data_IF_845783940718
#
_entry.id   IF_845783940718
#
_cell.length_a   1.000
_cell.length_b   1.000
_cell.length_c   1.000
_cell.angle_alpha   90.00
_cell.angle_beta   90.00
_cell.angle_gamma   90.00
#
_symmetry.space_group_name_H-M   'P 1'
#
loop_
_entity.id
_entity.type
_entity.pdbx_description
1 polymer ?
#
# COMPACT_ATOMS: atom_id res chain seq x y z
N UNK A 1 -9.76 0.24 -9.75
CA UNK A 1 -7.70 -0.11 -9.65
C UNK A 1 -7.09 0.68 -8.03
N UNK A 2 -6.74 -0.37 -7.61
CA UNK A 2 -5.81 -0.08 -6.32
C UNK A 2 -4.52 -0.34 -6.53
N UNK A 3 -3.42 0.68 -5.31
CA UNK A 3 -2.33 0.27 -5.91
C UNK A 3 -1.94 -0.61 -4.31
N UNK A 4 -0.53 -1.11 -4.05
CA UNK A 4 0.47 -1.36 -2.98
C UNK A 4 -0.74 -1.62 -1.54
N UNK A 5 -1.45 -2.98 -2.41
CA UNK A 5 -2.06 -3.21 -0.88
C UNK A 5 -2.04 -3.91 0.30
N UNK A 6 -1.99 -3.87 1.52
CA UNK A 6 -1.17 -4.41 2.69
C UNK A 6 -2.56 -5.09 3.64
N UNK A 7 -2.10 -6.10 4.10
CA UNK A 7 -2.39 -6.83 5.38
C UNK A 7 -2.55 -8.28 5.96
N UNK A 8 -3.34 -8.66 6.81
CA UNK A 8 -3.11 -9.87 7.32
C UNK A 8 -2.71 -10.92 5.93
N UNK A 9 -2.13 -11.87 6.48
CA UNK A 9 -1.99 -13.38 5.80
C UNK A 9 -1.51 -13.07 4.35
N UNK A 10 -0.56 -11.50 4.09
CA UNK A 10 -0.13 -11.24 2.60
C UNK A 10 1.42 -11.85 2.74
N UNK A 11 1.36 -12.35 1.52
CA UNK A 11 2.72 -13.31 1.43
C UNK A 11 3.71 -12.86 1.75
N UNK A 12 4.96 -13.56 2.72
CA UNK A 12 5.65 -13.13 3.04
C UNK A 12 7.15 -12.77 2.17
N UNK A 13 7.11 -12.94 0.92
CA UNK A 13 7.93 -12.03 -0.04
C UNK A 13 7.40 -10.16 -0.24
N UNK A 14 6.57 -9.80 0.17
CA UNK A 14 5.94 -8.70 0.08
C UNK A 14 6.45 -7.90 1.05
N UNK A 15 6.94 -6.58 0.96
CA UNK A 15 7.87 -5.78 1.53
C UNK A 15 7.22 -5.72 2.87
N UNK A 16 6.08 -5.64 3.43
CA UNK A 16 6.01 -5.66 4.81
C UNK A 16 6.49 -6.73 5.53
N UNK A 17 5.81 -8.11 5.37
CA UNK A 17 5.97 -9.13 6.04
C UNK A 17 7.21 -9.62 5.78
N UNK A 18 8.45 -9.10 4.79
CA UNK A 18 9.77 -9.19 4.00
C UNK A 18 10.52 -8.25 5.61
N UNK A 19 10.10 -6.97 5.46
CA UNK A 19 10.61 -5.89 6.24
C UNK A 19 10.86 -6.55 7.69
N UNK A 20 9.80 -7.48 8.66
CA UNK A 20 8.88 -7.86 10.07
C UNK A 20 10.09 -8.53 9.78
N UNK A 21 10.37 -9.40 9.13
CA UNK A 21 10.94 -10.65 9.13
C UNK A 21 12.53 -10.71 8.60
N UNK A 22 12.97 -9.83 8.14
CA UNK A 22 14.01 -9.09 8.44
C UNK A 22 14.46 -8.98 9.67
N UNK A 23 13.70 -7.71 10.44
CA UNK A 23 13.93 -6.92 11.56
C UNK A 23 14.05 -7.85 12.58
N UNK A 24 13.05 -9.34 12.64
CA UNK A 24 12.97 -10.06 13.76
C UNK A 24 14.58 -11.10 14.14
N UNK A 25 14.86 -11.02 12.33
CA UNK A 25 15.89 -11.92 12.17
C UNK A 25 17.64 -11.02 12.27
N UNK A 26 17.60 -10.01 13.09
CA UNK A 26 18.22 -9.10 12.59
C UNK A 26 19.17 -8.83 10.95
N UNK A 27 18.62 -8.82 10.20
CA UNK A 27 19.24 -9.14 9.16
C UNK A 27 18.92 -7.28 8.34
N UNK A 28 19.82 -7.26 7.29
CA UNK A 28 19.75 -5.69 7.04
C UNK A 28 18.80 -5.69 5.90
N UNK A 29 18.09 -4.61 5.92
CA UNK A 29 17.18 -3.84 5.16
C UNK A 29 17.88 -3.57 3.65
N UNK A 30 17.20 -3.99 2.49
CA UNK A 30 17.88 -3.06 1.21
C UNK A 30 16.63 -2.62 0.91
N UNK A 31 16.75 -1.09 0.69
CA UNK A 31 15.58 -0.08 0.52
C UNK A 31 16.14 0.72 -0.51
N UNK A 32 15.57 0.31 -1.87
CA UNK A 32 15.23 0.96 -2.91
C UNK A 32 15.04 2.45 -3.54
N UNK A 33 16.05 2.89 -3.45
CA UNK A 33 16.81 4.43 -3.67
C UNK A 33 16.74 4.99 -5.53
N UNK A 34 16.57 6.70 -5.10
CA UNK A 34 17.26 7.37 -6.63
C UNK A 34 18.63 6.89 -6.58
N UNK A 35 18.98 7.06 -7.78
CA UNK A 35 20.38 6.86 -8.38
C UNK A 35 21.31 7.04 -7.59
N UNK A 36 21.44 8.65 -6.73
CA UNK A 36 22.36 9.00 -5.81
C UNK A 36 22.38 8.48 -4.36
N UNK A 37 20.96 7.87 -4.32
CA UNK A 37 20.35 7.24 -2.87
C UNK A 37 20.35 7.81 -2.03
N UNK A 38 19.56 9.07 -2.61
CA UNK A 38 19.51 9.93 -1.60
C UNK A 38 17.81 9.99 -1.32
N UNK A 39 16.69 9.37 -2.64
CA UNK A 39 15.27 9.38 -2.28
C UNK A 39 14.93 7.99 -2.04
N UNK A 40 14.54 7.59 -1.42
CA UNK A 40 13.65 6.31 -1.13
C UNK A 40 12.44 6.09 -1.93
N UNK A 41 11.75 5.25 -2.90
CA UNK A 41 10.78 4.76 -3.60
C UNK A 41 9.55 4.96 -2.49
N UNK A 42 8.73 5.81 -3.55
CA UNK A 42 7.33 5.97 -2.54
C UNK A 42 6.10 5.48 -3.03
N UNK A 43 5.27 5.18 -1.67
CA UNK A 43 3.74 4.70 -2.53
C UNK A 43 3.02 4.77 -1.93
N UNK A 44 1.23 4.68 -2.33
CA UNK A 44 0.23 5.39 -1.56
C UNK A 44 -0.11 3.53 -0.63
N UNK A 45 0.05 3.31 0.46
CA UNK A 45 -0.43 2.00 0.97
C UNK A 45 -1.53 2.00 1.48
N UNK A 46 -2.79 0.70 0.91
CA UNK A 46 -3.34 1.05 1.37
C UNK A 46 -3.70 -0.55 1.60
N UNK A 47 -4.61 -0.66 3.02
CA UNK A 47 -5.29 -1.55 4.01
C UNK A 47 -6.34 -2.34 3.28
N UNK A 48 -6.01 -3.32 3.66
CA UNK A 48 -6.84 -4.84 2.45
C UNK A 48 -8.52 -4.35 3.20
N UNK A 49 -8.58 -4.01 4.43
CA UNK A 49 -9.94 -3.55 4.91
C UNK A 49 -10.89 -2.88 4.32
N UNK A 50 -10.01 -1.37 3.84
CA UNK A 50 -10.27 -0.13 3.41
C UNK A 50 -10.56 -0.74 1.68
N UNK A 51 -9.87 -1.44 1.04
CA UNK A 51 -10.20 -2.51 -0.35
C UNK A 51 -11.49 -3.22 0.11
N UNK A 52 -11.79 -3.47 0.71
CA UNK A 52 -13.35 -4.22 1.12
C UNK A 52 -14.34 -3.56 1.40
N UNK A 53 -13.72 -2.71 2.02
CA UNK A 53 -14.96 -1.26 2.41
C UNK A 53 -15.33 -0.57 0.89
N UNK A 54 -14.90 -0.29 -0.34
CA UNK A 54 -14.36 0.36 -1.34
C UNK A 54 -15.26 -0.49 -2.14
N UNK A 55 -14.90 -1.78 -2.54
CA UNK A 55 -15.70 -3.08 -2.83
C UNK A 55 -17.28 -2.79 -2.94
N UNK A 56 -17.49 -2.83 -1.95
CA UNK A 56 -18.72 -2.66 -0.75
C UNK A 56 -19.74 -1.34 -1.43
N UNK A 57 -19.14 0.12 -0.84
CA UNK A 57 -19.47 0.95 -1.51
C UNK A 57 -19.73 1.21 -3.08
N UNK A 58 -18.91 0.69 -3.97
CA UNK A 58 -18.84 1.00 -5.63
C UNK A 58 -20.35 -0.15 -5.77
N UNK A 59 -20.08 -1.47 -5.20
CA UNK A 59 -21.22 -2.30 -5.60
C UNK A 59 -22.95 -1.59 -5.34
N UNK A 60 -23.20 -0.99 -3.87
CA UNK A 60 -23.79 -0.52 -3.28
C UNK A 60 -23.94 0.97 -4.25
N UNK A 61 -23.15 1.75 -4.50
CA UNK A 61 -23.17 3.04 -5.45
C UNK A 61 -23.26 2.99 -6.74
N UNK A 62 -23.39 1.65 -7.64
CA UNK A 62 -23.12 1.45 -9.03
C UNK A 62 -23.82 2.63 -9.76
N UNK A 63 -24.57 2.72 -10.08
CA UNK A 63 -25.89 3.40 -11.07
C UNK A 63 -25.34 4.90 -10.40
N UNK A 64 -25.31 5.11 -9.34
CA UNK A 64 -24.52 6.48 -8.91
C UNK A 64 -23.60 6.67 -9.75
N UNK A 65 -22.28 6.02 -9.22
CA UNK A 65 -20.95 6.31 -9.78
C UNK A 65 -21.02 6.19 -11.40
N UNK A 66 -21.74 5.31 -11.91
CA UNK A 66 -21.81 5.20 -13.64
C UNK A 66 -21.98 6.51 -14.25
N UNK A 67 -23.76 7.09 -14.03
CA UNK A 67 -23.75 9.04 -13.74
C UNK A 67 -22.68 9.51 -13.76
N UNK A 68 -22.42 9.42 -12.69
CA UNK A 68 -21.24 10.37 -12.28
C UNK A 68 -20.22 10.41 -13.32
N UNK A 69 -19.49 9.29 -13.95
CA UNK A 69 -18.52 9.00 -14.67
C UNK A 69 -18.46 9.19 -15.98
N UNK A 70 -20.22 9.05 -16.61
CA UNK A 70 -21.02 9.16 -17.69
C UNK A 70 -21.76 9.66 -17.63
N UNK A 71 -22.09 11.09 -17.68
CA UNK A 71 -22.28 12.15 -17.28
C UNK A 71 -23.73 11.86 -18.98
N UNK A 72 -23.14 11.35 -19.75
CA UNK A 72 -23.78 11.73 -21.21
C UNK A 72 -24.46 10.30 -21.37
N UNK A 73 -25.70 10.27 -22.17
CA UNK A 73 -26.12 8.61 -22.59
C UNK A 73 -25.30 8.75 -23.88
N UNK A 74 -24.37 8.37 -23.76
CA UNK A 74 -23.25 7.76 -25.10
C UNK A 74 -23.34 6.95 -25.37
N UNK A 75 -23.57 5.97 -26.59
CA UNK A 75 -23.94 4.43 -26.72
C UNK A 75 -22.96 3.86 -27.13
N UNK A 76 -23.00 2.57 -26.12
CA UNK A 76 -21.82 1.79 -26.11
C UNK A 76 -21.62 1.51 -24.92
N UNK A 77 -21.03 0.26 -24.22
CA UNK A 77 -20.90 -0.51 -23.06
C UNK A 77 -19.83 0.42 -22.43
N UNK A 78 -19.90 0.78 -21.53
CA UNK A 78 -18.83 1.69 -20.61
C UNK A 78 -18.48 1.01 -19.23
N UNK A 79 -17.37 0.31 -19.19
CA UNK A 79 -16.74 -0.23 -17.80
C UNK A 79 -16.51 0.94 -16.69
N UNK A 80 -17.58 1.07 -15.45
CA UNK A 80 -16.70 1.94 -14.48
C UNK A 80 -15.44 1.45 -14.32
N UNK A 81 -14.74 2.72 -13.87
CA UNK A 81 -12.82 2.41 -13.38
C UNK A 81 -13.11 2.94 -12.50
N UNK A 82 -12.24 2.90 -11.22
CA UNK A 82 -12.47 3.39 -10.00
C UNK A 82 -11.26 3.46 -9.69
N UNK A 83 -10.54 4.69 -9.12
CA UNK A 83 -9.46 4.55 -8.16
C UNK A 83 -9.37 3.95 -6.62
N UNK A 84 -8.98 3.35 -6.09
CA UNK A 84 -9.05 3.72 -4.63
C UNK A 84 -7.52 3.61 -4.40
N UNK A 85 -7.73 4.82 -3.74
CA UNK A 85 -6.39 5.75 -2.68
C UNK A 85 -6.23 5.22 -1.62
N UNK A 86 -5.08 5.22 -1.30
CA UNK A 86 -4.89 4.96 0.06
C UNK A 86 -4.46 6.63 0.85
N UNK A 87 -4.70 6.65 2.62
CA UNK A 87 -4.62 7.56 3.02
C UNK A 87 -3.45 8.58 2.71
N UNK A 88 -2.23 8.44 2.35
CA UNK A 88 -0.91 9.43 2.92
C UNK A 88 0.27 8.22 1.98
N UNK A 89 0.69 9.03 1.22
CA UNK A 89 1.87 8.58 0.32
C UNK A 89 2.98 8.19 1.50
N UNK A 90 4.06 7.04 1.55
CA UNK A 90 5.07 7.26 2.51
C UNK A 90 5.79 6.61 1.80
N UNK A 91 7.26 7.23 1.86
CA UNK A 91 8.35 6.39 1.08
C UNK A 91 8.63 4.76 2.00
N UNK A 92 9.93 3.98 1.26
CA UNK A 92 9.92 2.85 1.70
C UNK A 92 10.28 2.86 3.32
N UNK A 93 11.30 3.42 3.38
CA UNK A 93 12.42 3.47 4.77
C UNK A 93 11.05 4.16 5.69
N UNK A 94 10.56 5.17 5.73
CA UNK A 94 9.52 5.19 6.62
C UNK A 94 8.69 4.65 6.67
N UNK A 95 8.00 3.48 6.05
CA UNK A 95 7.45 2.30 6.63
C UNK A 95 8.34 1.42 7.10
N UNK A 96 9.56 1.20 7.05
CA UNK A 96 10.39 0.60 7.88
C UNK A 96 10.64 1.12 8.94
N UNK A 97 10.56 1.98 9.11
CA UNK A 97 10.85 2.67 10.75
C UNK A 97 9.42 2.53 11.31
N UNK A 98 8.85 2.46 11.11
CA UNK A 98 7.09 2.15 11.53
C UNK A 98 7.46 0.68 12.41
N UNK A 99 7.29 0.10 11.18
CA UNK A 99 7.55 -1.63 11.49
C UNK A 99 8.41 -1.34 12.33
N UNK A 100 9.41 -1.01 12.46
CA UNK A 100 10.69 -1.17 13.62
C UNK A 100 9.86 -0.70 15.06
N UNK A 101 9.52 0.71 14.73
CA UNK A 101 8.59 1.09 15.78
C UNK A 101 7.89 -0.01 16.69
N UNK A 102 6.77 -0.33 15.98
CA UNK A 102 5.95 -1.09 16.32
C UNK A 102 5.99 -2.18 16.54
N UNK A 103 7.65 -2.70 16.43
CA UNK A 103 7.41 -4.35 16.57
C UNK A 103 8.94 -4.32 17.20
N UNK A 104 9.37 -3.41 17.63
CA UNK A 104 10.39 -2.68 19.25
C UNK A 104 12.05 -2.99 18.32
N UNK A 105 12.23 -3.58 16.93
CA UNK A 105 13.05 -4.64 16.65
C UNK A 105 14.05 -3.48 16.05
N UNK A 106 15.35 -4.13 16.38
CA UNK A 106 16.25 -2.61 15.75
C UNK A 106 16.13 -2.50 14.16
N UNK A 107 16.26 -1.26 13.57
CA UNK A 107 16.41 -1.34 11.89
C UNK A 107 17.93 -0.93 11.30
N UNK A 108 18.56 -2.21 10.50
CA UNK A 108 19.63 -2.20 9.83
C UNK A 108 19.13 -1.92 8.51
N UNK A 109 19.59 -0.99 8.08
CA UNK A 109 19.02 -0.69 6.47
C UNK A 109 20.16 -0.27 5.60
N UNK A 110 20.36 -0.13 4.06
CA UNK A 110 20.92 0.44 3.59
C UNK A 110 20.20 0.73 2.25
N UNK A 111 20.28 1.88 1.89
CA UNK A 111 20.07 2.51 -0.04
C UNK A 111 20.71 1.98 -1.01
N UNK A 112 19.97 1.74 -1.92
CA UNK A 112 20.56 1.29 -2.80
C UNK A 112 19.71 1.62 -4.69
N UNK A 113 20.68 1.88 -5.35
CA UNK A 113 20.24 2.54 -6.95
C UNK A 113 19.10 1.48 -7.18
N UNK A 114 17.80 2.33 -7.34
CA UNK A 114 16.46 1.42 -7.97
C UNK A 114 16.71 1.15 -9.28
N UNK A 115 17.70 2.20 -10.14
CA UNK A 115 17.85 1.59 -11.89
C UNK A 115 19.01 0.44 -11.79
N UNK A 116 19.64 -0.10 -11.09
CA UNK A 116 20.52 -0.79 -11.23
C UNK A 116 20.11 -1.94 -10.85
N UNK A 117 18.81 -2.32 -10.01
CA UNK A 117 18.85 -3.48 -9.32
C UNK A 117 17.16 -3.62 -9.75
N UNK A 118 16.31 -2.66 -10.66
CA UNK A 118 15.38 -3.09 -11.25
C UNK A 118 15.02 -2.68 -12.01
N UNK A 119 15.79 -2.35 -13.49
CA UNK A 119 15.50 -1.82 -14.46
C UNK A 119 13.16 -1.63 -14.99
N UNK A 120 13.26 -0.08 -15.63
CA UNK A 120 12.26 -0.31 -15.88
C UNK A 120 11.02 -0.20 -14.75
N UNK A 121 11.05 0.29 -13.48
CA UNK A 121 10.57 0.06 -12.85
C UNK A 121 10.14 1.29 -12.07
N UNK A 122 8.71 2.20 -11.62
CA UNK A 122 9.02 3.43 -11.08
C UNK A 122 9.35 3.79 -9.64
N UNK A 123 10.26 5.24 -9.20
CA UNK A 123 10.49 4.81 -8.22
C UNK A 123 9.17 5.63 -7.11
N UNK A 124 8.43 6.44 -7.94
CA UNK A 124 6.69 6.82 -7.02
C UNK A 124 5.77 6.10 -7.93
N UNK A 125 5.16 5.27 -7.09
CA UNK A 125 3.22 5.00 -7.79
C UNK A 125 2.39 5.90 -6.98
N UNK A 126 1.54 6.02 -7.79
CA UNK A 126 0.36 7.51 -7.00
C UNK A 126 -0.47 7.18 -7.85
N UNK A 127 -2.03 7.00 -7.27
CA UNK A 127 -3.17 7.29 -8.26
C UNK A 127 -4.16 8.38 -7.35
N UNK A 128 -4.95 8.80 -8.65
CA UNK A 128 -5.87 9.59 -8.32
C UNK A 128 -6.61 9.36 -7.62
N UNK A 129 -7.62 9.40 -6.52
CA UNK A 129 -8.48 9.17 -5.67
C UNK A 129 -9.94 9.93 -5.62
N UNK A 130 -9.71 11.26 -6.26
CA UNK A 130 -10.85 12.01 -6.09
C UNK A 130 -12.14 12.22 -6.83
N UNK A 131 -12.38 10.68 -7.79
CA UNK A 131 -13.31 10.36 -8.36
C UNK A 131 -14.59 9.54 -6.97
N UNK A 132 -13.72 8.76 -6.25
CA UNK A 132 -14.39 7.74 -5.18
C UNK A 132 -14.41 9.14 -4.21
N UNK A 133 -13.74 9.70 -3.66
CA UNK A 133 -13.76 10.39 -2.88
C UNK A 133 -14.73 11.68 -2.39
N UNK A 134 -15.09 12.66 -3.92
CA UNK A 134 -16.43 12.96 -4.03
C UNK A 134 -17.70 12.05 -4.52
N UNK A 135 -17.40 10.65 -5.08
CA UNK A 135 -19.03 10.33 -4.20
C UNK A 135 -19.23 9.94 -2.87
N UNK A 136 -18.57 9.94 -1.96
CA UNK A 136 -18.49 9.93 -0.58
C UNK A 136 -17.59 8.91 0.38
N UNK A 137 -16.99 8.07 -0.55
CA UNK A 137 -15.96 6.68 -0.11
C UNK A 137 -14.33 7.35 0.29
N UNK A 138 -14.41 7.66 1.41
CA UNK A 138 -12.45 7.39 1.71
C UNK A 138 -12.18 5.85 2.53
N UNK A 139 -11.05 6.12 2.60
CA UNK A 139 -10.41 5.02 3.57
C UNK A 139 -10.64 5.33 5.14
N UNK A 140 -11.46 4.24 5.86
CA UNK A 140 -11.40 4.47 7.23
C UNK A 140 -9.64 4.43 8.41
N UNK A 141 -8.77 3.94 7.72
CA UNK A 141 -7.66 3.72 8.67
C UNK A 141 -6.60 4.33 7.78
N UNK A 142 -5.72 4.84 9.05
CA UNK A 142 -4.29 5.48 8.80
C UNK A 142 -3.68 4.46 8.36
N UNK A 143 -2.47 4.64 7.47
CA UNK A 143 -1.45 3.99 7.43
C UNK A 143 -1.07 3.43 9.02
N UNK A 144 -0.20 4.32 10.00
CA UNK A 144 -0.38 4.36 11.26
C UNK A 144 -1.04 3.62 11.94
N UNK A 145 -2.11 3.30 12.08
CA UNK A 145 -2.99 2.45 13.40
C UNK A 145 -2.88 0.97 12.44
N UNK A 146 -3.41 1.01 11.24
CA UNK A 146 -2.99 -0.18 10.50
C UNK A 146 -2.19 -1.10 10.41
N UNK A 147 -0.31 -0.19 9.89
CA UNK A 147 0.62 -0.81 10.02
C UNK A 147 0.63 -1.50 11.42
N UNK A 148 0.23 -0.57 12.78
CA UNK A 148 0.43 -1.07 13.95
C UNK A 148 -0.31 -2.42 13.99
N UNK A 149 -1.40 -2.76 13.83
CA UNK A 149 -2.29 -3.43 14.31
C UNK A 149 -2.02 -4.92 13.56
N UNK A 150 -1.13 -4.69 12.14
CA UNK A 150 -1.02 -5.17 11.45
C UNK A 150 0.60 -5.75 11.94
N UNK A 151 1.17 -5.39 12.35
CA UNK A 151 2.52 -5.47 13.15
C UNK A 151 2.26 -6.29 14.01
N UNK A 152 1.30 -6.27 15.02
CA UNK A 152 0.90 -6.97 16.37
C UNK A 152 0.57 -8.05 15.86
N UNK A 153 -0.51 -8.30 15.20
CA UNK A 153 -1.01 -9.59 13.71
C UNK A 153 0.31 -10.45 13.51
N UNK A 154 1.29 -10.16 12.79
CA UNK A 154 2.40 -10.88 12.66
C UNK A 154 3.19 -11.25 13.72
N UNK A 155 3.25 -10.99 14.57
CA UNK A 155 3.72 -11.18 16.18
C UNK A 155 3.43 -12.49 16.49
N UNK A 156 1.84 -11.97 16.77
CA UNK A 156 0.98 -13.52 17.32
C UNK A 156 0.57 -14.73 16.27
N UNK A 157 1.11 -14.34 14.55
CA UNK A 157 1.03 -15.38 14.05
C UNK A 157 2.27 -15.87 12.95
N UNK A 158 3.40 -15.59 13.84
CA UNK A 158 4.62 -16.11 13.35
C UNK A 158 4.78 -16.87 11.64
N UNK A 159 3.81 -18.21 11.44
CA UNK A 159 3.89 -18.82 10.62
C UNK A 159 3.38 -17.82 9.07
N UNK A 160 2.86 -16.82 9.07
CA UNK A 160 3.45 -16.22 7.86
C UNK A 160 4.14 -14.98 7.52
N UNK A 161 5.12 -15.28 8.39
CA UNK A 161 6.44 -14.84 8.56
C UNK A 161 7.11 -15.65 7.68
N UNK A 162 7.12 -16.64 7.72
CA UNK A 162 7.95 -17.69 7.07
C UNK A 162 8.03 -18.30 5.72
N UNK A 163 8.82 -18.58 5.16
CA UNK A 163 9.10 -19.06 3.65
C UNK A 163 8.71 -20.03 3.19
#
# INVERSE_FOLDING_TARGET
HCMNVYGERQHPEKYIPNTLWKLKNNKKITIHASKDKTTPGSRHYLYSEDVASSVMFITENYEKLKKMQFPTNEVGPKCLKVNIPGTKELDNLEVAKLISEFSGFNLDYELVDFHSSRPGHDLRYAIDGEFITSAGWGPKYTVEDSLEKLVKWYLENPEWLEF
#
